data_IF_623851462460
#
_entry.id   IF_623851462460
#
_cell.length_a   1.000
_cell.length_b   1.000
_cell.length_c   1.000
_cell.angle_alpha   90.00
_cell.angle_beta   90.00
_cell.angle_gamma   90.00
#
_symmetry.space_group_name_H-M   'P 1'
#
loop_
_entity.id
_entity.type
_entity.pdbx_description
1 polymer ?
#
# COMPACT_ATOMS: atom_id res chain seq x y z
N UNK A 1 -22.87 -5.07 -17.56
CA UNK A 1 -21.54 -6.03 -16.69
C UNK A 1 -20.82 -5.06 -15.43
N UNK A 2 -20.66 -7.03 -14.77
CA UNK A 2 -20.30 -6.57 -13.50
C UNK A 2 -19.02 -5.64 -13.43
N UNK A 3 -18.45 -4.61 -12.73
CA UNK A 3 -17.11 -4.35 -12.37
C UNK A 3 -16.32 -5.68 -11.95
N UNK A 4 -15.34 -6.50 -13.18
CA UNK A 4 -14.67 -6.85 -12.70
C UNK A 4 -13.21 -6.89 -11.64
N UNK A 5 -13.28 -7.21 -10.20
CA UNK A 5 -12.46 -7.02 -9.19
C UNK A 5 -11.44 -7.80 -9.54
N UNK A 6 -10.28 -7.52 -9.79
CA UNK A 6 -8.82 -8.40 -9.83
C UNK A 6 -7.87 -8.63 -8.46
N UNK A 7 -7.37 -9.22 -8.06
CA UNK A 7 -6.40 -9.22 -6.81
C UNK A 7 -5.21 -8.24 -7.42
N UNK A 8 -4.89 -7.28 -6.59
CA UNK A 8 -3.50 -6.40 -6.78
C UNK A 8 -3.06 -6.03 -6.03
N UNK A 9 -1.58 -6.08 -6.03
CA UNK A 9 -0.78 -6.04 -4.87
C UNK A 9 -0.15 -4.30 -5.24
N UNK A 10 -0.03 -3.59 -4.18
CA UNK A 10 0.15 -2.58 -3.77
C UNK A 10 1.34 -2.13 -3.45
N UNK A 11 2.58 -1.60 -4.11
CA UNK A 11 3.44 -1.23 -2.63
C UNK A 11 3.35 0.64 -2.06
N UNK A 12 3.36 0.43 -0.77
CA UNK A 12 3.08 1.83 -0.22
C UNK A 12 4.46 2.37 0.47
N UNK A 13 5.07 3.18 -0.30
CA UNK A 13 5.94 3.72 0.12
C UNK A 13 5.92 4.84 1.05
N UNK A 14 7.00 5.55 1.60
CA UNK A 14 6.97 7.02 2.67
C UNK A 14 5.84 6.84 3.52
N UNK A 15 5.46 5.82 4.19
CA UNK A 15 4.82 5.40 5.39
C UNK A 15 5.92 6.60 6.84
N UNK A 16 4.58 7.06 7.43
CA UNK A 16 5.21 7.67 8.22
C UNK A 16 5.61 6.66 9.62
N UNK A 17 6.59 7.34 10.99
CA UNK A 17 6.91 5.89 11.69
C UNK A 17 5.38 6.38 12.50
N UNK A 18 4.95 4.54 13.08
CA UNK A 18 4.14 4.75 13.68
C UNK A 18 2.59 4.16 12.76
N UNK A 19 2.73 3.90 11.85
CA UNK A 19 1.72 3.55 11.00
C UNK A 19 1.23 2.04 10.84
N UNK A 20 0.10 1.49 11.62
CA UNK A 20 -0.43 0.17 11.50
C UNK A 20 -0.73 -0.52 9.85
N UNK A 21 -1.04 -1.94 10.54
CA UNK A 21 -1.80 -2.53 9.34
C UNK A 21 -2.90 -1.91 9.14
N UNK A 22 -3.75 -1.92 10.49
CA UNK A 22 -5.04 -1.25 10.22
C UNK A 22 -5.40 0.24 9.91
N UNK A 23 -4.35 0.62 10.06
CA UNK A 23 -4.63 2.18 9.24
C UNK A 23 -4.41 2.37 7.62
N UNK A 24 -3.61 1.42 7.47
CA UNK A 24 -3.46 0.73 5.90
C UNK A 24 -5.17 0.09 4.98
N UNK A 25 -5.43 -0.57 6.34
CA UNK A 25 -6.59 -1.74 5.87
C UNK A 25 -7.57 -0.52 5.74
N UNK A 26 -7.68 0.40 7.11
CA UNK A 26 -8.88 1.36 6.59
C UNK A 26 -8.55 2.86 5.55
N UNK A 27 -7.73 2.98 5.11
CA UNK A 27 -7.02 3.56 3.91
C UNK A 27 -7.15 3.23 2.76
N UNK A 28 -6.98 1.83 2.22
CA UNK A 28 -6.83 0.64 1.51
C UNK A 28 -8.78 0.61 1.25
N UNK A 29 -9.35 0.21 2.26
CA UNK A 29 -10.90 -0.47 2.28
C UNK A 29 -11.79 0.60 1.26
N UNK A 30 -12.07 1.74 1.15
CA UNK A 30 -12.42 2.33 0.58
C UNK A 30 -12.27 1.92 -0.57
N UNK A 31 -11.15 1.77 -1.43
CA UNK A 31 -10.99 1.65 -2.80
C UNK A 31 -11.49 0.25 -3.58
N UNK A 32 -11.37 -0.67 -2.35
CA UNK A 32 -11.60 -2.26 -2.51
C UNK A 32 -11.56 -2.84 -1.25
N UNK A 33 -11.68 -4.02 -1.45
CA UNK A 33 -11.11 -5.48 -0.35
C UNK A 33 -10.09 -5.82 0.12
N UNK A 34 -9.59 -5.22 1.19
CA UNK A 34 -7.92 -5.63 1.74
C UNK A 34 -7.76 -7.20 1.88
N UNK A 35 -6.67 -7.74 1.50
CA UNK A 35 -7.42 -9.25 1.62
C UNK A 35 -5.68 -9.33 2.55
N UNK A 36 -4.68 -8.63 2.62
CA UNK A 36 -3.67 -9.03 3.26
C UNK A 36 -2.74 -7.81 3.46
N UNK A 37 -2.30 -7.24 4.66
CA UNK A 37 -0.87 -6.25 4.84
C UNK A 37 0.41 -6.51 5.37
N UNK A 38 1.53 -5.97 4.14
CA UNK A 38 2.86 -6.68 4.65
C UNK A 38 3.41 -5.43 4.98
N UNK A 39 3.98 -5.10 5.93
CA UNK A 39 4.69 -4.23 6.73
C UNK A 39 6.16 -4.23 7.16
N UNK A 40 6.91 -3.40 5.94
CA UNK A 40 8.18 -3.49 6.10
C UNK A 40 8.89 -2.46 6.84
N UNK A 41 9.46 -2.41 7.94
CA UNK A 41 10.04 -1.28 8.78
C UNK A 41 11.17 -1.75 8.18
N UNK A 42 12.10 -1.11 8.40
CA UNK A 42 13.50 -0.72 8.32
C UNK A 42 14.12 -0.28 9.25
N UNK A 43 15.46 -0.67 10.40
CA UNK A 43 15.73 -0.25 11.05
C UNK A 43 17.24 0.64 10.87
N UNK A 44 17.57 1.11 11.30
CA UNK A 44 19.27 1.97 10.90
C UNK A 44 19.94 1.27 11.80
N UNK A 45 21.59 1.05 11.74
CA UNK A 45 22.68 0.43 12.50
C UNK A 45 21.93 0.75 14.06
N UNK A 46 21.83 1.75 14.95
CA UNK A 46 21.39 2.62 15.96
C UNK A 46 19.91 2.13 16.39
N UNK A 47 19.39 1.04 15.80
CA UNK A 47 18.16 0.42 15.96
C UNK A 47 16.74 1.41 15.63
N UNK A 48 17.09 2.39 15.30
CA UNK A 48 15.93 3.23 15.57
C UNK A 48 15.21 3.19 13.93
N UNK A 49 13.55 2.89 13.96
CA UNK A 49 13.21 2.85 13.04
C UNK A 49 13.10 4.28 11.66
N UNK A 50 13.70 3.61 10.72
CA UNK A 50 13.72 4.22 9.34
C UNK A 50 12.28 4.16 8.75
N UNK A 51 12.61 4.71 6.95
CA UNK A 51 11.56 4.84 6.36
C UNK A 51 11.10 3.39 6.33
N UNK A 52 9.97 3.24 6.18
CA UNK A 52 9.01 2.23 6.89
C UNK A 52 8.13 2.13 5.12
N UNK A 53 8.14 0.96 4.42
CA UNK A 53 7.37 0.77 3.81
C UNK A 53 6.40 -0.70 3.51
N UNK A 54 5.14 -1.03 2.89
CA UNK A 54 4.40 -2.02 3.14
C UNK A 54 3.87 -2.31 1.72
N UNK A 55 3.57 -3.63 1.55
CA UNK A 55 3.04 -4.12 0.76
C UNK A 55 1.10 -4.43 0.66
N UNK A 56 0.34 -4.04 0.25
CA UNK A 56 -1.19 -3.65 0.20
C UNK A 56 -1.62 -5.25 -0.72
N UNK A 57 -2.62 -6.33 -0.23
CA UNK A 57 -2.98 -7.32 -0.96
C UNK A 57 -4.73 -6.86 -1.24
N UNK A 58 -5.08 -6.22 -2.49
CA UNK A 58 -6.14 -5.56 -2.20
C UNK A 58 -7.17 -6.19 -3.59
N UNK A 59 -8.29 -6.10 -3.39
CA UNK A 59 -9.48 -7.27 -4.77
C UNK A 59 -10.19 -5.40 -4.68
N UNK A 60 -9.57 -5.16 -6.51
CA UNK A 60 -10.36 -3.61 -6.66
C UNK A 60 -9.93 -3.63 -8.02
N UNK A 61 -10.98 -2.49 -8.31
CA UNK A 61 -11.33 -2.68 -9.76
C UNK A 61 -10.35 -1.57 -10.68
N UNK A 62 -10.33 -2.09 -12.00
CA UNK A 62 -9.22 -0.80 -12.65
C UNK A 62 -9.53 0.25 -12.63
N UNK A 63 -10.53 1.02 -12.11
CA UNK A 63 -11.44 2.18 -12.66
C UNK A 63 -11.11 2.98 -10.88
N UNK A 64 -11.36 2.02 -9.55
CA UNK A 64 -10.87 2.29 -8.70
C UNK A 64 -9.17 2.55 -7.97
N UNK A 65 -8.74 1.28 -8.93
CA UNK A 65 -7.00 1.06 -8.70
C UNK A 65 -6.56 2.64 -9.19
N UNK A 66 -6.98 3.04 -10.63
CA UNK A 66 -5.96 4.26 -10.86
C UNK A 66 -6.93 5.71 -10.05
N UNK A 67 -7.95 5.31 -9.41
CA UNK A 67 -8.66 6.53 -8.77
C UNK A 67 -7.21 6.27 -7.46
N UNK A 68 -7.27 5.27 -6.85
CA UNK A 68 -6.42 5.29 -5.69
C UNK A 68 -4.87 5.92 -5.73
N UNK A 69 -4.26 5.57 -6.56
CA UNK A 69 -3.12 6.06 -7.35
C UNK A 69 -3.27 7.36 -7.43
N UNK A 70 -3.92 7.81 -8.47
CA UNK A 70 -4.26 9.09 -8.05
C UNK A 70 -4.22 9.96 -7.17
N UNK A 71 -5.19 9.77 -6.18
CA UNK A 71 -5.70 10.53 -4.95
C UNK A 71 -4.58 10.08 -4.15
N UNK A 72 -4.08 9.01 -3.90
CA UNK A 72 -2.73 8.54 -2.61
C UNK A 72 -1.50 8.94 -3.02
N UNK A 73 -1.04 8.36 -4.61
CA UNK A 73 0.10 8.93 -4.73
C UNK A 73 0.73 10.43 -4.02
N UNK A 74 2.06 10.65 -3.53
CA UNK A 74 2.44 11.59 -3.76
C UNK A 74 1.76 12.31 -2.76
N UNK A 75 1.17 12.52 -1.83
CA UNK A 75 0.16 12.64 -0.24
C UNK A 75 1.15 13.18 0.38
N UNK A 76 0.92 13.63 1.14
CA UNK A 76 0.98 13.93 2.81
C UNK A 76 0.05 13.14 3.88
N UNK A 77 0.82 11.71 4.47
CA UNK A 77 -0.37 11.12 5.49
C UNK A 77 0.10 10.99 6.54
N UNK A 78 0.08 11.48 7.77
CA UNK A 78 0.32 10.64 9.17
C UNK A 78 2.21 10.87 9.06
N UNK A 79 2.39 12.08 8.63
CA UNK A 79 3.97 12.49 8.61
C UNK A 79 5.04 11.96 7.39
N UNK A 80 4.02 11.14 6.87
CA UNK A 80 5.01 10.48 5.40
C UNK A 80 4.42 10.97 4.37
N UNK A 81 5.34 10.82 3.01
CA UNK A 81 4.36 11.02 1.63
C UNK A 81 4.48 9.69 1.14
N UNK A 82 2.82 9.39 1.27
CA UNK A 82 2.29 8.64 0.83
C UNK A 82 3.12 7.87 -0.87
N UNK A 83 3.50 7.01 -0.95
CA UNK A 83 3.88 6.50 -2.68
C UNK A 83 3.45 5.30 -2.88
N UNK A 84 2.11 5.17 -4.00
CA UNK A 84 1.52 4.07 -4.17
C UNK A 84 2.15 3.55 -5.37
N UNK A 85 2.44 2.10 -5.95
CA UNK A 85 2.36 1.96 -6.78
C UNK A 85 1.94 0.41 -7.08
N UNK A 86 2.03 -0.02 -8.24
CA UNK A 86 1.97 -1.57 -8.58
C UNK A 86 3.21 -2.01 -8.10
N UNK A 87 2.38 -3.12 -7.27
CA UNK A 87 3.92 -3.86 -6.82
C UNK A 87 4.07 -5.01 -7.61
N UNK A 88 5.87 -5.14 -8.18
CA UNK A 88 6.10 -5.71 -9.30
C UNK A 88 5.63 -7.29 -8.89
N UNK A 89 5.00 -7.70 -9.97
CA UNK A 89 4.67 -9.29 -9.39
C UNK A 89 5.89 -9.83 -9.04
N UNK A 90 6.14 -10.52 -7.54
CA UNK A 90 7.10 -11.35 -7.20
C UNK A 90 7.09 -12.05 -8.46
N UNK A 91 8.72 -12.41 -9.15
CA UNK A 91 9.13 -12.79 -9.77
C UNK A 91 9.92 -14.30 -9.26
N UNK A 92 8.93 -14.94 -8.59
CA UNK A 92 8.63 -16.48 -7.80
C UNK A 92 7.47 -16.94 -9.25
N UNK A 93 7.64 -16.82 -10.20
CA UNK A 93 7.53 -17.72 -11.19
C UNK A 93 8.58 -18.39 -12.18
N UNK A 94 9.39 -18.98 -11.90
CA UNK A 94 10.44 -20.14 -12.46
C UNK A 94 10.65 -21.60 -11.75
#
# INVERSE_FOLDING_TARGET
>A
MKPNREMKRLFVGGLGQGISEADLQNQFSRFGEVSDIEIITRKDDQGNSQKAFAYVNIKITEADLKKCMSILNKTKWKGGTLQIQLAKESFLHR
#
